data_IF_950795719813
#
_entry.id   IF_950795719813
#
_cell.length_a   1.000
_cell.length_b   1.000
_cell.length_c   1.000
_cell.angle_alpha   90.00
_cell.angle_beta   90.00
_cell.angle_gamma   90.00
#
_symmetry.space_group_name_H-M   'P 1'
#
loop_
_entity.id
_entity.type
_entity.pdbx_description
1 polymer ?
#
# COMPACT_ATOMS: atom_id res chain seq x y z
N UNK A 1 -17.50 -4.81 -8.48
CA UNK A 1 -16.79 -5.15 -10.19
C UNK A 1 -15.11 -5.79 -10.08
N UNK A 2 -15.29 -6.99 -10.04
CA UNK A 2 -13.77 -7.31 -10.00
C UNK A 2 -13.10 -7.30 -11.56
N UNK A 3 -12.88 -6.41 -12.09
CA UNK A 3 -12.31 -6.23 -13.17
C UNK A 3 -10.73 -6.95 -13.49
N UNK A 4 -10.22 -7.41 -14.52
CA UNK A 4 -9.41 -8.29 -15.02
C UNK A 4 -8.14 -7.28 -14.92
N UNK A 5 -7.34 -7.36 -14.49
CA UNK A 5 -5.97 -6.62 -14.91
C UNK A 5 -5.93 -6.11 -16.18
N UNK A 6 -5.74 -4.81 -16.72
CA UNK A 6 -5.04 -4.29 -17.90
C UNK A 6 -3.38 -4.80 -18.60
N UNK A 7 -3.33 -5.25 -20.02
CA UNK A 7 -2.79 -5.17 -20.58
C UNK A 7 -0.86 -4.28 -20.11
N UNK A 8 -1.94 -3.17 -19.97
CA UNK A 8 -0.29 -2.16 -19.41
C UNK A 8 0.02 -2.75 -17.98
N UNK A 9 -1.49 -3.04 -16.74
CA UNK A 9 -0.66 -3.53 -15.85
C UNK A 9 0.14 -4.36 -15.64
N UNK A 10 0.11 -5.26 -16.18
CA UNK A 10 0.40 -6.83 -16.15
C UNK A 10 1.86 -6.49 -16.52
N UNK A 11 1.97 -6.06 -17.98
CA UNK A 11 3.45 -5.72 -18.43
C UNK A 11 4.27 -5.03 -17.22
N UNK A 12 4.00 -4.30 -17.09
CA UNK A 12 4.69 -3.39 -15.65
C UNK A 12 5.23 -4.14 -14.22
N UNK A 13 4.06 -4.98 -14.04
CA UNK A 13 4.28 -6.17 -12.88
C UNK A 13 5.50 -6.99 -13.55
N UNK A 14 4.92 -7.56 -15.04
CA UNK A 14 6.24 -8.80 -15.62
C UNK A 14 7.51 -8.08 -15.21
N UNK A 15 7.48 -6.37 -15.67
CA UNK A 15 9.22 -5.83 -15.62
C UNK A 15 9.68 -5.67 -14.25
N UNK A 16 8.93 -5.90 -13.49
CA UNK A 16 9.21 -5.34 -11.87
C UNK A 16 9.60 -6.97 -11.13
N UNK A 17 8.54 -7.93 -11.56
CA UNK A 17 9.03 -9.22 -11.43
C UNK A 17 10.13 -9.62 -12.22
N UNK A 18 10.53 -9.16 -13.31
CA UNK A 18 12.19 -9.92 -14.29
C UNK A 18 12.80 -9.36 -12.95
N UNK A 19 13.04 -8.08 -12.88
CA UNK A 19 14.02 -7.38 -12.05
C UNK A 19 14.13 -8.08 -10.21
N UNK A 20 13.12 -8.13 -9.84
CA UNK A 20 13.15 -8.82 -8.40
C UNK A 20 13.10 -10.67 -8.36
N UNK A 21 12.53 -11.19 -8.43
CA UNK A 21 12.35 -12.54 -8.74
C UNK A 21 11.84 -12.97 -10.08
N UNK A 22 13.00 -13.37 -11.18
CA UNK A 22 12.63 -13.53 -12.70
C UNK A 22 12.29 -14.99 -12.88
N UNK A 23 12.25 -15.70 -11.56
CA UNK A 23 12.15 -17.43 -12.27
C UNK A 23 10.29 -17.03 -11.94
N UNK A 24 9.73 -15.76 -10.93
CA UNK A 24 8.33 -15.40 -11.16
C UNK A 24 7.33 -15.00 -12.25
N UNK A 25 8.27 -14.08 -13.16
CA UNK A 25 7.68 -13.38 -13.78
C UNK A 25 7.09 -13.90 -15.11
N UNK A 26 5.97 -14.87 -14.55
CA UNK A 26 5.19 -15.13 -15.76
C UNK A 26 3.50 -14.17 -15.48
N UNK A 27 2.89 -14.68 -16.44
CA UNK A 27 1.64 -13.47 -17.04
C UNK A 27 0.42 -14.26 -15.43
N UNK A 28 0.58 -15.11 -15.43
CA UNK A 28 -0.22 -16.31 -14.19
C UNK A 28 0.13 -15.04 -13.01
N UNK A 29 2.18 -15.20 -13.05
CA UNK A 29 2.19 -14.96 -11.42
C UNK A 29 1.78 -13.19 -11.41
N UNK A 30 1.85 -12.35 -12.23
CA UNK A 30 2.23 -11.04 -12.62
C UNK A 30 0.17 -10.36 -12.23
N UNK A 31 -0.58 -11.60 -13.00
CA UNK A 31 -2.21 -10.95 -12.47
C UNK A 31 -2.62 -11.27 -11.06
N UNK A 32 -1.65 -12.26 -10.18
CA UNK A 32 -1.84 -12.69 -9.27
C UNK A 32 -1.49 -12.07 -8.15
N UNK A 33 -0.05 -11.09 -8.51
CA UNK A 33 0.18 -9.91 -7.78
C UNK A 33 -0.74 -8.56 -8.01
N UNK A 34 -1.43 -8.28 -8.51
CA UNK A 34 -2.23 -7.10 -9.17
C UNK A 34 -3.29 -7.50 -8.14
N UNK A 35 -3.87 -8.87 -8.14
CA UNK A 35 -4.90 -8.79 -7.60
C UNK A 35 -4.72 -8.86 -5.90
N UNK A 36 -3.89 -9.21 -5.66
CA UNK A 36 -3.22 -9.31 -4.12
C UNK A 36 -2.81 -8.00 -3.83
N UNK A 37 -2.18 -6.50 -4.32
CA UNK A 37 -2.16 -5.75 -4.47
C UNK A 37 -3.39 -4.69 -4.17
N UNK A 38 -4.53 -5.24 -5.15
CA UNK A 38 -6.09 -4.28 -4.95
C UNK A 38 -6.19 -5.08 -3.67
N UNK A 39 -6.54 -6.03 -3.10
CA UNK A 39 -6.91 -6.29 -1.65
C UNK A 39 -6.55 -5.73 -1.08
N UNK A 40 -4.77 -5.71 -0.84
CA UNK A 40 -4.08 -5.21 0.30
C UNK A 40 -4.32 -3.54 0.74
N UNK A 41 -4.18 -2.86 -1.02
CA UNK A 41 -4.63 -1.40 -0.68
C UNK A 41 -6.11 -0.94 -0.86
N UNK A 42 -7.26 -1.97 -0.69
CA UNK A 42 -8.74 -2.03 -0.26
C UNK A 42 -8.43 -2.18 1.30
N UNK A 43 -7.89 -3.28 1.78
CA UNK A 43 -7.66 -3.47 3.45
C UNK A 43 -6.87 -2.32 4.12
N UNK A 44 -6.27 -1.47 3.57
CA UNK A 44 -5.30 -0.31 3.94
C UNK A 44 -6.25 0.61 4.22
N UNK A 45 -7.10 0.89 3.02
CA UNK A 45 -7.64 1.94 2.97
C UNK A 45 -9.35 1.80 3.86
N UNK A 46 -9.47 0.58 4.36
CA UNK A 46 -10.72 0.35 5.19
C UNK A 46 -10.43 0.90 6.56
N UNK A 47 -8.62 0.45 6.86
CA UNK A 47 -8.34 0.44 8.24
C UNK A 47 -7.94 2.21 8.21
N UNK A 48 -7.73 3.29 7.85
CA UNK A 48 -7.60 4.10 7.56
C UNK A 48 -8.91 5.22 7.91
N UNK A 49 -9.94 4.81 6.80
CA UNK A 49 -11.08 4.94 7.47
C UNK A 49 -11.47 4.85 8.25
N UNK A 50 -11.51 3.45 9.06
CA UNK A 50 -11.89 2.80 10.25
C UNK A 50 -10.86 4.32 11.40
N UNK A 51 -9.88 4.07 11.06
CA UNK A 51 -9.13 5.22 12.49
C UNK A 51 -9.33 6.56 12.17
N UNK A 52 -9.91 6.54 11.05
CA UNK A 52 -10.46 8.27 11.12
C UNK A 52 -11.62 8.38 11.40
N UNK A 53 -12.76 7.40 11.82
CA UNK A 53 -14.26 7.78 12.62
C UNK A 53 -13.97 6.80 13.68
N UNK A 54 -13.14 6.77 13.87
CA UNK A 54 -13.03 6.18 15.57
C UNK A 54 -12.41 7.29 16.08
N UNK A 55 -11.80 8.17 15.35
CA UNK A 55 -10.58 9.53 15.98
C UNK A 55 -9.92 8.95 16.58
N UNK A 56 -9.04 7.81 16.23
CA UNK A 56 -7.61 7.03 16.39
C UNK A 56 -6.84 8.37 15.76
N UNK A 57 -7.12 8.39 14.39
CA UNK A 57 -6.24 9.70 13.82
C UNK A 57 -7.17 10.68 13.18
N UNK A 58 -6.69 11.78 12.75
CA UNK A 58 -7.45 12.76 12.54
C UNK A 58 -6.64 13.56 11.19
N UNK A 59 -7.17 14.44 10.72
CA UNK A 59 -6.53 15.19 9.58
C UNK A 59 -6.34 16.68 9.89
N UNK A 60 -5.24 17.04 9.51
CA UNK A 60 -4.96 18.58 10.16
C UNK A 60 -5.56 19.48 9.09
N UNK A 61 -5.54 20.98 9.12
CA UNK A 61 -6.17 21.54 8.02
C UNK A 61 -5.25 21.70 6.72
N UNK A 62 -4.05 21.18 7.35
CA UNK A 62 -2.80 20.71 6.40
C UNK A 62 -2.65 19.85 5.56
N UNK A 63 -3.62 18.91 5.71
CA UNK A 63 -3.54 17.43 5.49
C UNK A 63 -2.88 16.83 5.69
N UNK A 64 -2.28 17.07 6.92
CA UNK A 64 -1.52 16.04 7.54
C UNK A 64 -1.93 14.94 8.48
N UNK A 65 -1.61 13.88 8.16
CA UNK A 65 -2.64 12.53 9.47
C UNK A 65 -1.38 12.70 10.73
N UNK A 66 -2.55 13.34 12.04
CA UNK A 66 -2.25 13.12 13.44
C UNK A 66 -3.02 11.82 13.87
N UNK A 67 -2.17 11.37 15.13
CA UNK A 67 -2.51 10.70 16.09
C UNK A 67 -2.13 11.13 17.32
N UNK A 68 -3.20 10.99 18.35
CA UNK A 68 -2.66 11.37 20.13
C UNK A 68 -2.14 12.71 20.04
N UNK A 69 -2.82 13.98 18.65
CA UNK A 69 -2.19 15.83 19.06
C UNK A 69 -0.77 15.41 18.22
N UNK A 70 -0.22 14.67 17.73
CA UNK A 70 1.49 14.54 17.08
C UNK A 70 1.13 14.26 15.74
N UNK A 71 1.59 14.97 14.55
CA UNK A 71 1.46 14.84 13.21
C UNK A 71 2.36 13.66 13.34
N UNK A 72 1.84 12.23 12.32
CA UNK A 72 2.61 11.35 11.93
C UNK A 72 2.85 11.75 10.83
N UNK A 73 4.74 12.36 10.75
CA UNK A 73 5.38 12.40 9.56
C UNK A 73 5.55 10.81 8.75
N UNK A 74 5.56 10.32 7.80
CA UNK A 74 5.23 9.50 6.63
C UNK A 74 6.37 8.35 7.44
N UNK A 75 5.71 7.42 7.74
CA UNK A 75 6.21 6.05 7.79
C UNK A 75 7.47 6.12 8.87
N UNK A 76 7.30 6.11 10.33
CA UNK A 76 8.86 6.00 11.01
C UNK A 76 9.73 4.63 9.97
N UNK A 77 10.42 5.34 9.75
CA UNK A 77 11.34 4.57 8.71
C UNK A 77 12.31 3.15 9.82
N UNK A 78 11.87 2.15 9.52
CA UNK A 78 12.11 0.85 10.76
C UNK A 78 13.67 1.21 10.64
N UNK A 79 14.39 1.93 10.01
CA UNK A 79 15.40 2.67 10.62
C UNK A 79 15.77 3.33 11.79
N UNK A 80 14.90 3.99 11.85
CA UNK A 80 14.79 4.73 12.88
C UNK A 80 14.70 4.20 14.79
N UNK A 81 14.68 3.06 14.55
CA UNK A 81 14.76 2.34 15.76
C UNK A 81 16.47 2.30 16.15
N UNK A 82 16.95 3.25 15.96
CA UNK A 82 17.91 2.91 16.88
C UNK A 82 18.58 4.36 17.68
N UNK A 83 18.79 3.95 18.65
CA UNK A 83 18.87 4.48 19.84
C UNK A 83 17.70 5.51 20.97
N UNK A 84 17.05 4.91 21.90
CA UNK A 84 16.75 5.05 23.68
C UNK A 84 17.05 4.36 24.09
#
# INVERSE_FOLDING_TARGET
MNKAPKEKEIQKILKILKQTHPEKATRKYAIKTIKSMRKFASMVIDRIEEDLESGKIKISEKGEVMREGKVIKKADDPENKSKG
#
